data_IF_397817393431
#
_entry.id   IF_397817393431
#
_cell.length_a   1.000
_cell.length_b   1.000
_cell.length_c   1.000
_cell.angle_alpha   90.00
_cell.angle_beta   90.00
_cell.angle_gamma   90.00
#
_symmetry.space_group_name_H-M   'P 1'
#
loop_
_entity.id
_entity.type
_entity.pdbx_description
1 polymer ?
#
# COMPACT_ATOMS: atom_id res chain seq x y z
N UNK A 1 2.09 -1.70 -25.16
CA UNK A 1 2.84 -0.42 -25.07
C UNK A 1 5.19 -0.79 -24.80
N UNK A 2 5.80 -0.19 -25.99
CA UNK A 2 7.09 -1.09 -25.40
C UNK A 2 7.42 0.13 -24.40
N UNK A 3 8.44 -0.08 -23.46
CA UNK A 3 9.16 1.68 -22.64
C UNK A 3 10.45 0.80 -21.98
N UNK A 4 11.66 1.34 -22.45
CA UNK A 4 12.77 1.06 -22.38
C UNK A 4 13.36 -0.43 -22.37
N UNK A 5 12.89 -1.29 -23.48
CA UNK A 5 12.30 -2.70 -24.05
C UNK A 5 12.00 -3.30 -23.12
N UNK A 6 10.68 -3.38 -22.31
CA UNK A 6 9.78 -3.78 -21.61
C UNK A 6 8.30 -3.86 -21.92
N UNK A 7 7.94 -4.92 -22.92
CA UNK A 7 6.48 -4.64 -23.41
C UNK A 7 5.31 -5.03 -22.41
N UNK A 8 5.13 -3.74 -22.00
CA UNK A 8 3.92 -3.75 -21.04
C UNK A 8 2.06 -4.73 -21.71
N UNK A 9 2.25 -4.67 -22.26
CA UNK A 9 0.84 -5.60 -23.02
C UNK A 9 1.22 -7.01 -22.63
N UNK A 10 2.59 -7.26 -22.31
CA UNK A 10 2.78 -8.64 -21.56
C UNK A 10 3.56 -8.83 -20.49
N UNK A 11 3.23 -7.38 -19.94
CA UNK A 11 3.87 -7.24 -18.19
C UNK A 11 3.44 -8.34 -17.14
N UNK A 12 2.25 -8.50 -17.05
CA UNK A 12 1.92 -9.10 -15.92
C UNK A 12 2.09 -10.96 -15.99
N UNK A 13 2.61 -10.99 -17.38
CA UNK A 13 2.59 -12.39 -17.66
C UNK A 13 4.10 -12.93 -17.67
N UNK A 14 5.03 -11.67 -17.68
CA UNK A 14 6.50 -11.81 -17.34
C UNK A 14 7.20 -11.32 -16.01
N UNK A 15 6.65 -10.75 -14.69
CA UNK A 15 6.81 -9.87 -14.20
C UNK A 15 5.97 -10.68 -12.72
N UNK A 16 6.59 -10.74 -11.64
CA UNK A 16 7.85 -11.09 -12.40
C UNK A 16 7.97 -12.47 -12.82
N UNK A 17 9.12 -13.15 -12.98
CA UNK A 17 9.44 -14.11 -13.58
C UNK A 17 9.41 -15.46 -12.37
N UNK A 18 9.78 -17.07 -12.57
CA UNK A 18 9.19 -17.62 -12.35
C UNK A 18 10.26 -17.84 -10.70
N UNK A 19 11.18 -17.09 -10.61
CA UNK A 19 11.76 -17.10 -9.63
C UNK A 19 11.32 -15.87 -8.16
N UNK A 20 10.11 -14.86 -8.70
CA UNK A 20 9.78 -14.03 -7.98
C UNK A 20 10.37 -12.66 -8.28
N UNK A 21 11.35 -12.57 -9.37
CA UNK A 21 12.18 -11.34 -9.95
C UNK A 21 11.36 -10.20 -10.64
N UNK A 22 11.37 -9.16 -10.66
CA UNK A 22 11.26 -7.75 -11.10
C UNK A 22 12.55 -7.48 -12.01
N UNK A 23 13.22 -7.80 -12.79
CA UNK A 23 14.12 -7.28 -13.30
C UNK A 23 15.65 -7.85 -12.13
N UNK A 24 16.00 -7.12 -11.20
CA UNK A 24 16.99 -7.79 -10.28
C UNK A 24 16.49 -7.69 -9.37
N UNK A 25 15.08 -6.48 -9.31
CA UNK A 25 14.61 -6.87 -7.42
C UNK A 25 13.67 -7.84 -7.51
N UNK A 26 13.47 -8.21 -5.89
CA UNK A 26 12.53 -9.19 -5.45
C UNK A 26 12.87 -10.80 -5.14
N UNK A 27 12.76 -11.94 -5.56
CA UNK A 27 12.83 -13.16 -4.95
C UNK A 27 12.94 -13.65 -3.38
N UNK A 28 13.20 -14.40 -3.08
CA UNK A 28 13.53 -15.07 -1.63
C UNK A 28 14.49 -15.49 -1.07
N UNK A 29 14.64 -14.16 -0.10
CA UNK A 29 15.67 -14.60 0.71
C UNK A 29 16.05 -14.53 2.22
N UNK A 30 15.16 -15.89 2.20
CA UNK A 30 15.06 -16.42 3.44
C UNK A 30 15.50 -17.73 3.98
N UNK A 31 15.38 -18.00 5.31
CA UNK A 31 15.59 -19.53 5.48
C UNK A 31 14.89 -21.11 4.87
N UNK A 32 15.53 -21.94 4.85
CA UNK A 32 15.15 -22.90 4.17
C UNK A 32 13.61 -23.53 4.52
N UNK A 33 13.73 -23.13 6.36
CA UNK A 33 12.20 -23.84 6.73
C UNK A 33 10.97 -23.20 6.19
N UNK A 34 11.05 -21.29 6.06
CA UNK A 34 10.42 -20.74 5.36
C UNK A 34 10.08 -21.33 3.56
N UNK A 35 11.47 -21.56 2.98
CA UNK A 35 10.60 -21.75 1.65
C UNK A 35 9.76 -22.33 1.69
N UNK A 36 9.84 -23.62 2.01
CA UNK A 36 8.72 -24.13 1.93
C UNK A 36 6.73 -23.75 1.99
N UNK A 37 7.33 -23.36 3.01
CA UNK A 37 5.90 -22.25 3.15
C UNK A 37 5.22 -21.57 1.96
N UNK A 38 6.55 -20.63 1.72
CA UNK A 38 6.09 -19.72 0.27
C UNK A 38 5.85 -20.34 -0.77
N UNK A 39 6.56 -21.64 -1.18
CA UNK A 39 6.17 -22.18 -2.37
C UNK A 39 4.47 -23.13 -1.92
N UNK A 40 4.17 -22.85 -0.91
CA UNK A 40 3.31 -23.71 -0.41
C UNK A 40 1.98 -22.45 -0.78
N UNK A 41 1.89 -21.32 -0.41
CA UNK A 41 1.38 -20.47 -0.62
C UNK A 41 1.56 -19.83 -2.20
N UNK A 42 2.47 -20.04 -2.82
CA UNK A 42 2.68 -19.40 -4.56
C UNK A 42 2.10 -20.35 -5.15
N UNK A 43 2.16 -21.63 -4.79
CA UNK A 43 1.42 -22.92 -5.61
C UNK A 43 -0.59 -22.86 -5.27
N UNK A 44 -0.48 -22.25 -4.09
CA UNK A 44 -2.10 -22.20 -4.07
C UNK A 44 -2.27 -21.21 -4.89
N UNK A 45 -1.89 -19.69 -4.81
CA UNK A 45 -1.95 -18.97 -5.36
C UNK A 45 -2.47 -18.92 -7.17
N UNK A 46 -0.93 -19.43 -7.34
CA UNK A 46 -1.60 -20.36 -8.99
C UNK A 46 -2.61 -20.99 -9.19
N UNK A 47 -3.13 -21.96 -8.22
CA UNK A 47 -3.54 -22.81 -8.52
C UNK A 47 -5.44 -22.57 -7.99
N UNK A 48 -5.53 -22.04 -6.99
CA UNK A 48 -6.94 -21.44 -6.36
C UNK A 48 -7.45 -20.56 -6.52
N UNK A 49 -6.15 -19.30 -6.24
CA UNK A 49 -6.72 -17.82 -6.51
C UNK A 49 -7.05 -17.46 -8.17
N UNK A 50 -6.58 -18.26 -9.33
CA UNK A 50 -7.27 -18.10 -10.41
C UNK A 50 -8.20 -18.93 -10.78
N UNK A 51 -8.67 -19.56 -9.54
CA UNK A 51 -10.22 -20.51 -10.25
C UNK A 51 -11.20 -19.71 -10.13
N UNK A 52 -12.30 -19.76 -11.18
CA UNK A 52 -13.68 -19.48 -11.24
C UNK A 52 -14.30 -19.05 -10.24
N UNK A 53 -13.98 -20.18 -9.02
CA UNK A 53 -14.79 -20.00 -8.34
C UNK A 53 -14.60 -19.10 -7.01
N UNK A 54 -13.06 -19.30 -6.91
CA UNK A 54 -12.46 -18.11 -5.92
C UNK A 54 -12.65 -16.33 -6.51
N UNK A 55 -12.42 -16.43 -8.27
CA UNK A 55 -12.84 -15.21 -8.34
C UNK A 55 -14.19 -14.00 -8.37
N UNK A 56 -14.73 -15.32 -8.39
CA UNK A 56 -16.44 -14.97 -8.32
C UNK A 56 -16.91 -15.04 -6.81
N UNK A 57 -15.74 -15.69 -6.00
CA UNK A 57 -16.90 -15.20 -4.52
C UNK A 57 -16.06 -14.05 -4.21
N UNK A 58 -14.56 -13.93 -4.87
CA UNK A 58 -14.02 -12.59 -4.30
C UNK A 58 -14.88 -11.41 -4.92
N UNK A 59 -15.41 -11.46 -5.95
CA UNK A 59 -15.50 -10.25 -6.54
C UNK A 59 -16.98 -9.76 -5.76
N UNK A 60 -17.83 -11.01 -5.33
CA UNK A 60 -19.45 -10.90 -4.59
C UNK A 60 -18.66 -10.12 -3.43
N UNK A 61 -17.98 -10.66 -2.49
CA UNK A 61 -17.09 -9.81 -1.60
C UNK A 61 -16.94 -8.37 -1.66
N UNK A 62 -16.17 -8.02 -2.76
CA UNK A 62 -15.64 -6.93 -3.18
C UNK A 62 -17.27 -6.33 -3.19
N UNK A 63 -18.29 -6.73 -3.61
CA UNK A 63 -19.52 -5.51 -4.15
C UNK A 63 -20.59 -5.73 -3.04
N UNK A 64 -20.25 -6.80 -2.48
CA UNK A 64 -21.52 -6.70 -1.04
C UNK A 64 -20.90 -6.65 0.45
N UNK A 65 -19.40 -6.62 0.62
CA UNK A 65 -19.07 -6.33 1.72
C UNK A 65 -18.31 -5.13 1.79
N UNK A 66 -17.21 -5.22 0.40
CA UNK A 66 -16.19 -3.65 0.79
C UNK A 66 -17.29 -2.71 0.26
N UNK A 67 -18.48 -2.49 -0.35
CA UNK A 67 -18.72 -1.90 -0.76
C UNK A 67 -18.11 -1.18 -2.27
N UNK A 68 -17.41 -1.73 -3.51
CA UNK A 68 -17.01 -1.78 -4.64
C UNK A 68 -17.82 -1.61 -5.75
N UNK A 69 -17.68 -0.93 -6.83
CA UNK A 69 -16.65 0.08 -7.11
C UNK A 69 -16.80 1.16 -5.89
N UNK A 70 -15.61 1.31 -5.78
CA UNK A 70 -15.10 2.85 -4.78
C UNK A 70 -15.33 4.09 -6.07
N UNK A 71 -16.10 5.36 -5.85
CA UNK A 71 -16.09 6.05 -7.06
C UNK A 71 -14.68 6.73 -7.57
N UNK A 72 -15.02 7.45 -8.72
CA UNK A 72 -13.75 8.42 -9.12
C UNK A 72 -14.57 10.05 -8.77
N UNK A 73 -13.91 10.69 -8.29
CA UNK A 73 -14.93 11.49 -7.85
C UNK A 73 -13.61 13.43 -8.32
N UNK A 74 -14.82 14.21 -9.01
CA UNK A 74 -13.96 15.22 -9.72
C UNK A 74 -13.81 16.02 -8.47
N UNK A 75 -12.87 17.04 -8.10
CA UNK A 75 -12.15 18.14 -7.37
C UNK A 75 -12.64 19.11 -7.76
N UNK A 76 -13.72 19.55 -7.89
CA UNK A 76 -14.11 21.08 -8.50
C UNK A 76 -13.91 22.29 -8.06
N UNK A 77 -14.06 22.23 -6.99
CA UNK A 77 -13.57 23.75 -6.02
C UNK A 77 -12.08 23.62 -5.67
N UNK A 78 -11.23 22.70 -5.97
CA UNK A 78 -9.95 22.70 -5.98
C UNK A 78 -9.44 22.68 -7.46
N UNK A 79 -9.92 21.80 -8.19
CA UNK A 79 -9.18 22.57 -9.49
C UNK A 79 -9.92 24.06 -10.08
N UNK A 80 -11.14 24.73 -10.18
CA UNK A 80 -11.16 25.79 -10.25
C UNK A 80 -10.33 26.98 -9.24
N UNK A 81 -9.54 26.62 -8.47
CA UNK A 81 -8.68 27.63 -7.32
C UNK A 81 -7.55 27.33 -8.14
N UNK A 82 -6.69 26.01 -8.80
CA UNK A 82 -6.00 26.23 -9.60
C UNK A 82 -5.46 26.82 -10.67
N UNK A 83 -7.01 26.21 -11.95
CA UNK A 83 -6.98 26.89 -13.05
C UNK A 83 -7.48 25.77 -13.73
N UNK A 84 -6.71 26.01 -14.89
CA UNK A 84 -6.54 25.09 -16.42
C UNK A 84 -6.47 23.67 -15.93
N UNK A 85 -5.57 22.97 -15.08
CA UNK A 85 -6.15 21.60 -14.57
C UNK A 85 -6.91 21.00 -13.77
N UNK A 86 -7.61 19.68 -14.16
CA UNK A 86 -8.65 19.32 -13.55
C UNK A 86 -8.20 17.97 -12.15
N UNK A 87 -8.16 18.06 -11.35
CA UNK A 87 -8.10 17.38 -10.34
C UNK A 87 -9.56 16.13 -10.07
N UNK A 88 -9.03 14.66 -9.97
CA UNK A 88 -9.54 13.88 -9.47
C UNK A 88 -9.25 12.72 -8.91
N UNK A 89 -9.80 12.35 -7.67
CA UNK A 89 -9.16 11.23 -6.96
C UNK A 89 -10.38 9.48 -6.87
N UNK A 90 -9.69 8.90 -6.67
CA UNK A 90 -10.17 7.55 -6.65
C UNK A 90 -10.17 7.29 -5.41
N UNK A 91 -11.40 7.11 -4.87
CA UNK A 91 -11.87 7.45 -3.23
C UNK A 91 -12.11 5.92 -2.39
N UNK A 92 -10.80 5.28 -2.42
CA UNK A 92 -10.17 4.20 -1.69
C UNK A 92 -10.77 4.70 0.17
N UNK A 93 -10.66 5.89 0.54
CA UNK A 93 -11.64 6.22 1.96
C UNK A 93 -12.68 6.11 1.95
N UNK A 94 -13.47 5.25 0.91
CA UNK A 94 -14.77 4.94 0.86
C UNK A 94 -14.80 3.28 1.17
N UNK A 95 -13.78 2.95 0.66
CA UNK A 95 -13.60 1.28 1.04
C UNK A 95 -14.10 0.56 2.43
N UNK A 96 -14.85 -0.27 2.72
CA UNK A 96 -14.80 -0.08 3.91
C UNK A 96 -13.81 -0.68 4.59
N UNK A 97 -13.76 -0.49 6.16
CA UNK A 97 -12.49 -0.05 7.15
C UNK A 97 -11.95 1.04 6.64
N UNK A 98 -12.28 2.13 5.31
CA UNK A 98 -11.90 3.66 5.14
C UNK A 98 -10.33 3.47 4.77
N UNK A 99 -10.22 2.41 3.92
CA UNK A 99 -8.52 1.89 3.13
C UNK A 99 -8.79 1.55 2.17
N UNK A 100 -7.71 1.22 1.50
CA UNK A 100 -6.94 0.37 0.66
C UNK A 100 -6.75 -1.27 0.95
N UNK A 101 -6.36 -1.22 2.04
CA UNK A 101 -5.77 -2.70 3.22
C UNK A 101 -6.49 -3.62 2.79
N UNK A 102 -8.17 -3.46 3.04
CA UNK A 102 -8.93 -4.23 2.78
C UNK A 102 -8.91 -5.15 1.64
N UNK A 103 -8.77 -4.27 0.59
CA UNK A 103 -8.89 -5.32 -0.83
C UNK A 103 -7.63 -6.39 -0.69
N UNK A 104 -6.76 -6.42 0.03
CA UNK A 104 -5.62 -7.56 -0.28
C UNK A 104 -5.75 -8.21 1.02
N UNK A 105 -6.20 -7.86 2.02
CA UNK A 105 -6.21 -8.93 2.85
C UNK A 105 -7.70 -9.63 2.61
N UNK A 106 -9.11 -9.23 2.15
CA UNK A 106 -9.97 -10.28 1.81
C UNK A 106 -9.87 -11.06 0.90
N UNK A 107 -8.65 -11.17 -0.38
CA UNK A 107 -7.83 -12.07 -0.85
C UNK A 107 -7.29 -12.67 -0.07
N UNK A 108 -6.50 -12.61 0.66
CA UNK A 108 -4.76 -13.51 1.46
C UNK A 108 -6.02 -14.06 2.16
N UNK A 109 -7.06 -13.62 3.14
CA UNK A 109 -7.84 -14.45 4.10
C UNK A 109 -8.85 -15.36 3.39
N UNK A 110 -9.32 -14.92 2.05
CA UNK A 110 -9.75 -16.02 1.07
C UNK A 110 -9.27 -16.95 1.11
N UNK A 111 -8.12 -16.78 0.50
CA UNK A 111 -6.99 -17.96 -0.05
C UNK A 111 -6.68 -18.42 1.15
N UNK A 112 -6.39 -18.13 2.56
CA UNK A 112 -6.27 -19.27 3.53
C UNK A 112 -7.09 -20.27 3.81
N UNK A 113 -8.53 -19.63 3.93
CA UNK A 113 -9.78 -20.29 3.82
C UNK A 113 -9.86 -21.37 2.56
N UNK A 114 -9.44 -20.89 1.78
CA UNK A 114 -9.41 -22.41 0.51
C UNK A 114 -8.38 -23.51 0.51
N UNK A 115 -7.03 -22.40 1.38
CA UNK A 115 -6.15 -23.60 1.25
C UNK A 115 -6.50 -24.66 2.89
N UNK A 116 -7.56 -24.46 3.66
CA UNK A 116 -7.81 -24.89 4.88
C UNK A 116 -7.16 -24.47 6.44
N UNK A 117 -6.45 -23.62 5.63
CA UNK A 117 -5.61 -22.71 7.01
C UNK A 117 -6.89 -22.36 8.25
N UNK A 118 -6.66 -22.25 9.29
CA UNK A 118 -7.42 -21.75 10.90
C UNK A 118 -7.42 -20.78 10.99
N UNK A 119 -5.46 -19.93 10.81
CA UNK A 119 -5.92 -18.95 11.38
C UNK A 119 -4.26 -18.41 10.39
N UNK A 120 -4.84 -16.67 10.57
CA UNK A 120 -4.03 -15.72 9.83
C UNK A 120 -2.97 -15.01 10.86
N UNK A 121 -1.79 -14.48 10.14
CA UNK A 121 -0.40 -13.72 11.04
C UNK A 121 -0.69 -12.40 10.35
N UNK A 122 -0.93 -11.19 10.64
CA UNK A 122 -0.16 -10.19 10.74
C UNK A 122 0.56 -9.64 11.06
N UNK A 123 1.21 -8.44 10.88
CA UNK A 123 1.89 -7.19 11.49
C UNK A 123 1.18 -6.00 11.20
N UNK A 124 1.22 -4.43 11.58
CA UNK A 124 1.13 -3.60 11.65
C UNK A 124 1.98 -2.78 12.16
N UNK A 125 2.19 -1.37 12.04
CA UNK A 125 2.43 -0.24 12.45
C UNK A 125 1.36 0.87 12.90
N UNK A 126 0.65 1.31 11.71
CA UNK A 126 -0.33 2.47 12.24
C UNK A 126 -1.86 1.77 12.24
N UNK A 127 -1.43 0.57 12.50
CA UNK A 127 -3.17 -0.34 12.74
C UNK A 127 -4.06 -0.45 11.32
N UNK A 128 -3.53 0.36 10.38
CA UNK A 128 -4.44 0.11 9.00
C UNK A 128 -4.97 -0.94 8.52
N UNK A 129 -3.53 -1.59 8.22
CA UNK A 129 -3.39 -3.37 7.95
C UNK A 129 -4.05 -4.27 9.07
N UNK A 130 -3.60 -4.05 10.20
CA UNK A 130 -4.38 -5.23 11.71
C UNK A 130 -5.79 -5.08 11.62
N UNK A 131 -6.25 -3.69 11.11
CA UNK A 131 -7.67 -3.50 11.47
C UNK A 131 -8.69 -4.48 9.89
N UNK A 132 -8.09 -3.68 9.17
CA UNK A 132 -8.71 -4.98 7.77
C UNK A 132 -8.25 -6.21 8.25
N UNK A 133 -6.99 -6.73 8.51
CA UNK A 133 -7.02 -8.05 9.09
C UNK A 133 -7.71 -8.80 9.51
N UNK A 134 -8.21 -8.18 10.84
CA UNK A 134 -9.12 -8.96 11.68
C UNK A 134 -10.42 -8.30 10.97
N UNK A 135 -10.95 -7.26 10.72
CA UNK A 135 -11.78 -7.47 10.07
C UNK A 135 -12.44 -8.68 8.67
N UNK A 136 -11.35 -9.00 7.77
CA UNK A 136 -11.36 -10.03 7.01
C UNK A 136 -11.25 -11.40 7.54
N UNK A 137 -10.57 -12.01 8.79
CA UNK A 137 -10.63 -12.86 9.43
C UNK A 137 -11.87 -13.10 10.37
N UNK A 138 -12.43 -12.19 10.78
CA UNK A 138 -13.52 -12.19 11.71
C UNK A 138 -14.96 -12.39 10.13
N UNK A 139 -15.08 -12.33 9.21
CA UNK A 139 -15.77 -12.28 7.88
C UNK A 139 -15.40 -13.52 7.73
N UNK A 140 -14.88 -14.51 7.80
CA UNK A 140 -14.42 -15.58 7.68
C UNK A 140 -14.30 -16.59 8.25
N UNK A 141 -14.70 -16.49 9.63
CA UNK A 141 -14.46 -16.68 11.08
C UNK A 141 -13.04 -17.42 11.63
N UNK A 142 -12.28 -16.84 10.77
CA UNK A 142 -10.67 -17.40 11.12
C UNK A 142 -10.12 -16.66 12.49
N UNK A 143 -9.41 -17.94 12.98
CA UNK A 143 -8.22 -16.93 13.96
C UNK A 143 -7.41 -15.97 13.41
N UNK A 144 -6.78 -14.76 14.68
CA UNK A 144 -6.01 -13.68 13.80
C UNK A 144 -5.23 -12.92 14.83
N UNK A 145 -3.89 -13.51 14.69
CA UNK A 145 -2.81 -13.09 15.22
C UNK A 145 -2.55 -11.69 15.10
N UNK A 146 -1.94 -10.44 15.52
CA UNK A 146 -1.63 -9.43 15.02
C UNK A 146 -0.62 -9.01 15.75
N UNK A 147 0.79 -8.72 15.43
CA UNK A 147 2.04 -8.52 16.14
C UNK A 147 2.10 -7.04 15.25
N UNK A 148 2.45 -6.64 16.53
CA UNK A 148 2.57 -4.93 16.95
C UNK A 148 3.52 -4.29 17.89
N UNK A 149 4.29 -3.30 17.47
CA UNK A 149 5.19 -2.74 18.23
C UNK A 149 4.88 -1.69 19.57
N UNK A 150 5.05 -2.21 20.56
CA UNK A 150 4.55 -1.80 21.36
C UNK A 150 4.60 -0.11 22.00
N UNK A 151 5.32 0.81 21.22
CA UNK A 151 5.66 2.03 20.78
C UNK A 151 4.25 2.20 19.63
N UNK A 152 3.73 1.80 18.81
CA UNK A 152 2.58 1.26 17.87
C UNK A 152 1.39 1.37 18.40
N UNK A 153 1.52 0.41 19.27
CA UNK A 153 0.15 0.20 20.16
C UNK A 153 -0.19 1.42 21.22
N UNK A 154 0.52 2.04 21.63
CA UNK A 154 0.31 3.18 22.45
C UNK A 154 -0.30 4.40 21.82
N UNK A 155 0.47 4.79 20.20
CA UNK A 155 0.22 5.67 19.48
C UNK A 155 -1.31 5.39 19.18
N UNK A 156 -1.35 4.13 18.48
CA UNK A 156 -2.50 3.96 17.95
C UNK A 156 -3.77 3.09 18.73
N UNK A 157 -3.75 2.94 19.97
CA UNK A 157 -4.89 2.78 20.63
C UNK A 157 -6.86 2.57 19.72
N UNK A 158 -6.94 3.88 18.94
CA UNK A 158 -8.14 3.24 18.87
C UNK A 158 -8.17 2.19 17.31
N UNK A 159 -7.21 1.85 16.56
CA UNK A 159 -6.92 0.94 16.01
C UNK A 159 -6.81 -0.25 16.91
N UNK A 160 -5.97 -0.72 18.03
CA UNK A 160 -6.08 -1.98 18.76
C UNK A 160 -7.35 -2.14 19.35
N UNK A 161 -8.13 -1.27 19.72
CA UNK A 161 -9.23 -1.42 20.13
C UNK A 161 -10.48 -1.97 19.11
N UNK A 162 -10.02 -1.81 17.77
CA UNK A 162 -10.81 -1.91 16.58
C UNK A 162 -10.66 -3.85 16.45
N UNK A 163 -9.19 -3.79 15.97
CA UNK A 163 -9.23 -5.42 16.21
C UNK A 163 -9.41 -6.21 17.01
N UNK A 164 -9.50 -5.74 18.74
CA UNK A 164 -9.83 -6.51 19.52
C UNK A 164 -11.37 -6.82 19.38
N UNK A 165 -11.58 -5.73 19.21
CA UNK A 165 -13.61 -5.42 18.96
C UNK A 165 -13.91 -6.53 17.97
N UNK A 166 -13.16 -6.66 16.85
CA UNK A 166 -12.90 -7.77 15.59
C UNK A 166 -12.58 -9.13 15.96
N UNK A 167 -12.25 -9.34 17.40
CA UNK A 167 -12.08 -10.38 17.56
C UNK A 167 -10.20 -10.84 17.51
N UNK A 168 -9.32 -10.29 17.09
CA UNK A 168 -7.91 -10.37 16.93
C UNK A 168 -7.20 -10.51 18.01
N UNK A 169 -6.61 -11.61 18.19
CA UNK A 169 -5.10 -10.82 19.42
C UNK A 169 -4.29 -10.26 18.64
N UNK A 170 -3.98 -9.26 19.84
CA UNK A 170 -2.88 -8.68 19.63
C UNK A 170 -1.88 -8.69 20.46
N UNK A 171 -0.52 -9.23 19.30
CA UNK A 171 0.64 -9.53 20.35
C UNK A 171 1.58 -8.30 20.21
N UNK A 172 1.91 -8.04 21.16
CA UNK A 172 2.83 -6.70 21.92
C UNK A 172 4.43 -7.20 21.12
N UNK A 173 4.73 -6.20 20.93
CA UNK A 173 6.06 -6.62 20.77
C UNK A 173 7.25 -5.68 20.95
N UNK A 174 7.88 -6.12 21.83
CA UNK A 174 8.89 -4.95 22.62
C UNK A 174 10.55 -4.99 22.26
N UNK A 175 10.53 -6.23 21.34
CA UNK A 175 12.22 -5.87 21.19
C UNK A 175 12.80 -5.14 20.80
N UNK A 176 13.75 -4.22 20.55
CA UNK A 176 14.16 -3.30 19.59
C UNK A 176 13.73 -2.16 19.85
N UNK A 177 13.21 -1.22 18.97
CA UNK A 177 12.68 0.08 18.50
C UNK A 177 11.25 -0.40 19.18
N UNK A 178 10.62 -1.21 19.37
CA UNK A 178 9.03 -1.62 19.87
C UNK A 178 8.27 -1.08 18.31
N UNK A 179 8.66 -1.23 17.00
CA UNK A 179 7.69 -0.37 16.08
C UNK A 179 7.64 -1.90 15.05
N UNK A 180 7.25 -1.03 13.63
CA UNK A 180 6.76 -2.02 12.82
C UNK A 180 7.63 -3.03 11.97
N UNK A 181 9.33 -2.58 12.27
CA UNK A 181 10.33 -2.89 11.69
C UNK A 181 10.61 -4.80 12.40
N UNK A 182 10.31 -4.53 14.07
CA UNK A 182 10.26 -5.43 15.24
C UNK A 182 8.98 -6.53 14.98
N UNK A 183 7.92 -5.76 14.78
CA UNK A 183 6.34 -6.70 14.44
C UNK A 183 6.55 -7.38 13.54
N UNK A 184 7.02 -7.20 12.06
CA UNK A 184 7.49 -7.83 10.75
C UNK A 184 8.45 -9.21 10.99
N UNK A 185 9.45 -8.91 12.06
CA UNK A 185 10.36 -9.91 12.06
C UNK A 185 9.94 -10.95 13.35
N UNK A 186 9.01 -10.09 14.65
CA UNK A 186 7.97 -11.22 15.25
C UNK A 186 7.06 -12.04 14.62
N UNK A 187 6.71 -11.58 13.73
CA UNK A 187 5.27 -12.02 12.79
C UNK A 187 5.66 -13.17 11.63
N UNK A 188 6.96 -13.43 11.27
CA UNK A 188 7.67 -13.92 10.39
C UNK A 188 8.54 -15.20 11.66
N UNK A 189 9.09 -14.89 12.60
CA UNK A 189 9.55 -16.23 13.66
C UNK A 189 8.09 -16.68 14.01
N UNK A 190 6.95 -16.30 14.25
CA UNK A 190 5.76 -17.05 14.61
C UNK A 190 5.37 -18.03 13.25
N UNK A 191 5.44 -17.49 12.39
CA UNK A 191 4.55 -17.99 10.60
C UNK A 191 5.41 -19.28 10.59
N UNK A 192 6.87 -18.93 10.83
CA UNK A 192 8.05 -20.13 10.70
C UNK A 192 7.80 -21.57 11.84
N UNK A 193 7.08 -21.25 12.92
CA UNK A 193 6.45 -21.92 13.67
C UNK A 193 5.43 -22.78 13.63
N UNK A 194 4.48 -22.39 12.99
CA UNK A 194 3.00 -22.03 12.85
C UNK A 194 2.21 -22.15 11.33
N UNK A 195 3.05 -22.30 10.08
CA UNK A 195 2.69 -22.14 9.22
C UNK A 195 1.89 -23.62 8.51
N UNK A 196 2.16 -24.60 8.97
CA UNK A 196 0.97 -25.73 8.38
C UNK A 196 -0.13 -25.41 8.86
N UNK A 197 -0.54 -24.64 9.86
CA UNK A 197 -2.15 -24.15 10.64
C UNK A 197 -2.46 -22.52 10.08
N UNK A 198 -1.52 -21.69 9.53
CA UNK A 198 -1.69 -20.41 9.39
C UNK A 198 -1.15 -20.27 8.26
N UNK A 199 -1.49 -18.94 7.54
CA UNK A 199 -1.26 -18.03 6.08
C UNK A 199 -0.46 -17.01 6.99
N UNK A 200 0.89 -16.18 6.94
CA UNK A 200 1.11 -14.93 6.85
C UNK A 200 0.62 -14.14 5.55
N UNK A 201 0.04 -12.68 6.71
CA UNK A 201 -0.75 -11.84 5.05
C UNK A 201 0.06 -10.37 5.53
N UNK A 202 0.78 -10.24 4.57
CA UNK A 202 1.61 -9.27 4.64
C UNK A 202 0.99 -7.75 4.44
N UNK A 203 1.19 -6.83 4.99
CA UNK A 203 0.53 -5.43 4.84
C UNK A 203 0.99 -4.57 3.50
N UNK A 204 1.90 -4.92 2.73
CA UNK A 204 2.00 -4.33 1.51
C UNK A 204 2.40 -5.34 0.49
N UNK A 205 3.23 -4.72 -0.42
CA UNK A 205 4.08 -5.81 -1.84
C UNK A 205 5.58 -5.48 -1.36
N UNK A 206 5.99 -6.56 -0.41
CA UNK A 206 7.01 -6.43 -0.09
C UNK A 206 7.47 -8.02 0.49
N UNK A 207 8.33 -7.79 1.26
CA UNK A 207 8.41 -9.49 1.77
C UNK A 207 8.54 -10.48 0.48
N UNK A 208 9.29 -11.34 0.79
CA UNK A 208 9.38 -12.79 -0.71
C UNK A 208 8.80 -13.19 -1.38
N UNK A 209 8.64 -13.38 -2.67
CA UNK A 209 8.23 -14.03 -3.66
C UNK A 209 7.12 -15.22 -2.78
N UNK A 210 5.73 -15.42 -2.84
CA UNK A 210 5.02 -15.02 -3.76
C UNK A 210 4.41 -13.47 -3.50
N UNK A 211 4.28 -12.53 -1.98
CA UNK A 211 3.50 -11.73 -1.78
C UNK A 211 3.48 -10.56 -2.28
N UNK A 212 4.48 -10.33 -3.10
CA UNK A 212 4.89 -8.38 -3.86
C UNK A 212 3.69 -8.88 -5.00
N UNK A 213 3.63 -9.80 -5.51
CA UNK A 213 3.01 -10.61 -6.65
C UNK A 213 1.42 -10.30 -5.97
N UNK A 214 1.27 -10.89 -5.57
CA UNK A 214 0.03 -11.67 -5.04
C UNK A 214 -0.65 -10.56 -4.23
N UNK A 215 -0.24 -9.62 -3.75
CA UNK A 215 -0.40 -8.05 -2.69
C UNK A 215 -1.11 -7.33 -4.07
N UNK A 216 -0.47 -7.13 -4.90
CA UNK A 216 -0.45 -6.17 -6.12
C UNK A 216 -1.56 -6.58 -6.91
N UNK A 217 -1.48 -8.34 -7.37
CA UNK A 217 -3.06 -8.75 -7.92
C UNK A 217 -4.46 -8.74 -6.99
N UNK A 218 -4.48 -8.55 -5.72
CA UNK A 218 -5.45 -8.22 -5.15
C UNK A 218 -5.53 -6.59 -5.14
N UNK A 219 -4.58 -6.13 -5.04
CA UNK A 219 -4.85 -4.66 -5.27
C UNK A 219 -5.26 -4.16 -6.81
N UNK A 220 -4.97 -4.78 -7.80
CA UNK A 220 -5.26 -4.48 -9.10
C UNK A 220 -6.79 -4.08 -9.12
N UNK A 221 -7.78 -3.90 -8.59
CA UNK A 221 -9.01 -3.79 -8.61
C UNK A 221 -9.56 -1.95 -8.72
N UNK A 222 -8.29 -1.60 -7.71
CA UNK A 222 -8.41 -0.13 -7.76
C UNK A 222 -8.10 0.42 -9.08
N UNK A 223 -6.60 -0.04 -9.61
CA UNK A 223 -6.63 0.91 -10.82
C UNK A 223 -7.60 0.58 -12.04
N UNK A 224 -7.80 -0.85 -12.64
CA UNK A 224 -9.37 -1.14 -12.94
C UNK A 224 -10.13 -0.39 -13.11
N UNK A 225 -10.74 -0.32 -12.00
CA UNK A 225 -11.65 0.06 -11.60
C UNK A 225 -11.77 1.93 -12.28
N UNK A 226 -10.79 3.00 -11.24
CA UNK A 226 -10.37 4.09 -11.69
C UNK A 226 -10.00 4.30 -13.32
N UNK A 227 -9.67 3.43 -14.24
CA UNK A 227 -9.34 3.89 -15.48
C UNK A 227 -10.69 3.72 -15.95
N UNK A 228 -11.52 2.55 -16.03
CA UNK A 228 -12.75 2.64 -16.42
C UNK A 228 -13.99 3.79 -16.24
N UNK A 229 -14.21 4.09 -14.72
CA UNK A 229 -14.65 5.20 -14.52
C UNK A 229 -14.32 6.62 -14.95
N UNK A 230 -12.66 6.44 -14.62
CA UNK A 230 -12.55 8.13 -15.25
C UNK A 230 -12.35 8.10 -16.97
N UNK A 231 -12.36 7.21 -17.65
CA UNK A 231 -12.80 7.26 -19.11
C UNK A 231 -14.42 7.28 -19.04
N UNK A 232 -15.10 7.03 -18.29
CA UNK A 232 -16.77 6.66 -18.79
C UNK A 232 -16.98 8.33 -18.01
N UNK A 233 -16.26 9.34 -17.27
CA UNK A 233 -16.60 10.57 -16.66
C UNK A 233 -16.21 11.92 -17.76
N UNK A 234 -14.97 11.04 -18.29
CA UNK A 234 -13.96 12.24 -19.01
C UNK A 234 -14.43 11.91 -21.13
N UNK A 235 -14.21 10.59 -21.55
CA UNK A 235 -14.27 10.76 -22.55
C UNK A 235 -12.47 10.54 -22.82
N UNK A 236 -11.55 10.64 -21.94
CA UNK A 236 -10.20 10.39 -21.80
C UNK A 236 -9.12 9.60 -20.89
N UNK A 237 -8.25 9.26 -21.21
CA UNK A 237 -7.36 9.16 -20.35
C UNK A 237 -6.59 10.50 -19.48
N UNK A 238 -6.50 9.84 -18.02
CA UNK A 238 -6.34 11.53 -17.65
C UNK A 238 -4.57 11.13 -17.90
N UNK A 239 -3.88 12.63 -17.91
CA UNK A 239 -2.81 13.06 -18.20
C UNK A 239 -1.64 12.12 -17.37
N UNK A 240 -1.99 12.44 -15.93
CA UNK A 240 -1.19 12.13 -14.98
C UNK A 240 -2.04 10.95 -13.91
N UNK A 241 -1.21 10.21 -13.39
CA UNK A 241 -1.83 9.38 -12.31
C UNK A 241 -0.67 9.67 -10.82
N UNK A 242 -1.15 9.80 -10.01
CA UNK A 242 -0.36 9.68 -8.58
C UNK A 242 -1.16 8.93 -7.55
N UNK A 243 0.03 8.53 -6.69
CA UNK A 243 -0.40 7.66 -5.55
C UNK A 243 1.21 8.25 -4.48
N UNK A 244 0.59 7.86 -3.19
CA UNK A 244 1.72 8.11 -2.36
C UNK A 244 2.31 6.45 -1.81
N UNK A 245 3.27 6.07 -1.43
CA UNK A 245 4.69 5.31 -1.54
C UNK A 245 5.30 5.17 0.20
N UNK A 246 4.80 3.84 0.82
CA UNK A 246 5.78 3.23 1.43
C UNK A 246 6.07 2.26 0.75
N UNK A 247 5.82 1.00 1.91
CA UNK A 247 5.94 -0.14 1.25
C UNK A 247 5.21 0.05 0.14
N UNK A 248 4.25 0.39 -0.47
CA UNK A 248 3.51 0.77 -1.80
C UNK A 248 2.16 -0.13 -2.32
N UNK A 249 1.69 -0.77 -1.83
CA UNK A 249 0.77 -1.45 -2.10
C UNK A 249 -0.36 -0.76 -2.88
N UNK A 250 -1.17 0.36 -2.32
CA UNK A 250 -2.12 1.18 -3.08
C UNK A 250 -1.52 1.61 -3.84
N UNK A 251 -0.36 1.81 -4.34
CA UNK A 251 0.33 2.22 -5.56
C UNK A 251 0.23 1.84 -7.00
N UNK A 252 0.39 0.08 -6.09
CA UNK A 252 0.34 -0.85 -7.21
C UNK A 252 -0.19 -1.23 -8.23
N UNK A 253 -1.45 -1.44 -6.86
CA UNK A 253 -2.80 -1.72 -7.59
C UNK A 253 -3.19 -0.44 -7.99
N UNK A 254 -2.87 0.83 -8.15
CA UNK A 254 -3.87 1.88 -8.77
C UNK A 254 -2.63 2.22 -10.15
N UNK A 255 -1.56 2.36 -9.99
CA UNK A 255 -0.71 2.15 -11.24
C UNK A 255 -1.17 1.01 -12.68
N UNK A 256 -1.35 -0.37 -11.94
CA UNK A 256 -1.73 -1.67 -12.54
C UNK A 256 -2.69 -1.31 -13.69
N UNK A 257 -3.45 -0.14 -13.20
CA UNK A 257 -4.66 0.07 -14.25
C UNK A 257 -4.35 0.80 -15.46
N UNK A 258 -2.82 1.50 -15.69
CA UNK A 258 -2.51 2.37 -16.69
C UNK A 258 -0.59 2.21 -17.12
N UNK A 259 -0.44 1.18 -16.56
CA UNK A 259 0.99 0.73 -17.00
C UNK A 259 1.00 0.57 -18.56
N UNK A 260 0.35 0.11 -19.04
CA UNK A 260 0.04 0.61 -20.55
C UNK A 260 -0.27 1.22 -21.44
N UNK A 261 -0.80 2.45 -20.72
CA UNK A 261 -1.55 3.46 -21.40
C UNK A 261 -0.20 4.71 -21.15
N UNK A 262 -0.42 5.68 -22.35
CA UNK A 262 0.65 6.93 -22.46
C UNK A 262 -0.25 7.90 -21.36
N UNK A 263 0.03 7.63 -20.18
CA UNK A 263 -0.12 8.53 -19.23
C UNK A 263 1.08 8.73 -18.31
N UNK A 264 1.40 9.77 -17.90
CA UNK A 264 2.27 9.95 -16.35
C UNK A 264 2.14 9.39 -15.10
N UNK A 265 3.07 8.65 -14.74
CA UNK A 265 2.41 7.82 -13.67
C UNK A 265 3.67 8.34 -12.42
N UNK A 266 3.14 8.74 -11.25
CA UNK A 266 4.05 9.43 -10.12
C UNK A 266 3.73 8.60 -8.68
N UNK A 267 4.72 8.06 -8.29
CA UNK A 267 4.59 7.45 -6.80
C UNK A 267 5.35 8.50 -6.12
N UNK A 268 4.86 8.69 -4.48
CA UNK A 268 5.10 10.14 -3.87
C UNK A 268 5.33 9.54 -2.42
N UNK A 269 6.52 10.14 -2.02
CA UNK A 269 7.60 9.31 -1.01
C UNK A 269 7.67 10.49 0.00
N UNK A 270 7.66 9.71 1.24
CA UNK A 270 7.67 11.51 2.20
C UNK A 270 8.65 11.87 2.43
N UNK A 271 9.27 12.91 2.50
CA UNK A 271 10.40 13.48 2.80
C UNK A 271 10.34 14.02 4.27
N UNK A 272 9.46 13.66 4.71
CA UNK A 272 9.26 14.13 6.47
C UNK A 272 9.96 15.46 6.80
N UNK A 273 10.83 15.03 7.63
CA UNK A 273 11.71 16.92 7.77
C UNK A 273 12.59 17.49 7.09
N UNK A 274 13.30 16.54 6.45
CA UNK A 274 14.44 16.89 5.34
C UNK A 274 14.79 15.70 4.83
N UNK A 275 16.17 15.90 4.21
CA UNK A 275 16.99 14.92 3.27
C UNK A 275 18.16 14.03 4.40
N UNK A 276 18.11 14.28 5.30
CA UNK A 276 18.84 13.32 6.20
C UNK A 276 18.73 12.32 6.85
N UNK A 277 19.77 11.25 6.44
CA UNK A 277 18.57 9.59 7.08
C UNK A 277 18.60 10.16 8.42
N UNK A 278 17.13 9.25 8.25
CA UNK A 278 16.22 9.41 10.08
C UNK A 278 15.14 10.32 9.58
N UNK A 279 15.47 11.89 8.41
CA UNK A 279 14.32 12.41 8.97
C UNK A 279 13.25 12.30 7.63
N UNK A 280 13.17 11.64 6.69
CA UNK A 280 12.74 10.89 5.65
C UNK A 280 12.47 9.31 5.17
N UNK A 281 11.75 8.82 4.69
CA UNK A 281 11.12 7.43 4.54
C UNK A 281 11.45 7.24 2.75
N UNK A 282 12.12 7.96 2.04
CA UNK A 282 11.81 8.14 0.97
C UNK A 282 13.43 7.25 0.18
N UNK A 283 12.87 5.99 0.15
CA UNK A 283 13.83 4.89 -0.15
C UNK A 283 14.39 4.95 -1.56
N UNK A 284 13.08 5.20 -2.64
CA UNK A 284 13.11 5.09 -3.78
C UNK A 284 13.95 6.63 -5.00
N UNK A 285 14.20 7.71 -3.56
CA UNK A 285 14.65 8.61 -4.02
C UNK A 285 16.42 8.51 -3.49
N UNK A 286 16.27 8.07 -2.08
CA UNK A 286 17.60 8.40 -1.69
C UNK A 286 18.31 7.38 -1.37
N UNK A 287 17.70 6.09 -1.40
CA UNK A 287 18.04 4.61 -0.91
C UNK A 287 19.14 4.09 -2.03
N UNK A 288 19.47 2.77 -1.95
CA UNK A 288 20.45 1.84 -2.75
C UNK A 288 19.61 0.23 -2.40
N UNK A 289 20.00 -0.39 -3.51
CA UNK A 289 19.59 -1.96 -3.51
C UNK A 289 20.52 -2.33 -2.07
N UNK A 290 19.48 -3.08 -1.63
CA UNK A 290 19.91 -4.06 -0.72
C UNK A 290 18.16 -4.96 -0.12
N UNK A 291 19.30 -5.78 0.29
CA UNK A 291 18.10 -7.16 0.78
C UNK A 291 17.55 -6.96 2.35
N UNK A 292 15.61 -6.95 2.88
CA UNK A 292 15.30 -7.12 3.95
C UNK A 292 14.14 -7.51 3.57
N UNK A 293 13.48 -8.44 4.90
CA UNK A 293 12.67 -8.73 5.11
C UNK A 293 12.34 -9.59 4.49
N UNK A 294 13.62 -10.90 3.72
CA UNK A 294 13.21 -11.65 2.64
C UNK A 294 13.41 -11.73 1.39
N UNK A 295 13.41 -10.07 1.05
CA UNK A 295 13.13 -9.80 -0.85
C UNK A 295 14.54 -8.33 -0.80
N UNK A 296 14.83 -8.66 -2.07
CA UNK A 296 15.91 -7.50 -2.42
C UNK A 296 15.01 -6.64 -3.35
N UNK A 297 15.13 -4.83 -3.29
CA UNK A 297 14.97 -3.85 -3.61
C UNK A 297 15.92 -2.54 -3.47
N UNK A 298 15.29 -1.62 -3.27
CA UNK A 298 15.98 -0.36 -3.22
C UNK A 298 15.76 0.20 -1.58
N UNK A 299 16.59 0.37 -0.64
CA UNK A 299 16.40 0.47 0.80
C UNK A 299 16.61 1.69 1.15
N UNK A 300 16.57 2.35 2.53
CA UNK A 300 17.59 3.19 2.96
C UNK A 300 18.44 2.56 3.67
N UNK A 301 19.85 2.83 4.05
CA UNK A 301 20.40 1.78 4.57
C UNK A 301 21.63 2.64 6.20
N UNK A 302 22.24 2.60 6.80
CA UNK A 302 22.73 3.06 7.50
C UNK A 302 24.38 2.71 6.89
N UNK A 303 25.20 2.98 7.95
CA UNK A 303 26.76 2.97 7.76
C UNK A 303 27.48 1.48 7.79
N UNK A 304 26.20 0.49 8.47
CA UNK A 304 27.09 -0.72 8.75
C UNK A 304 25.90 -1.30 7.16
N UNK A 305 25.30 -0.86 6.78
CA UNK A 305 24.57 -1.51 5.67
C UNK A 305 22.95 -2.47 6.17
N UNK A 306 22.82 -2.03 7.13
CA UNK A 306 21.57 -2.01 7.93
C UNK A 306 20.14 -1.47 7.52
N UNK A 307 18.89 -1.53 7.66
CA UNK A 307 17.85 -0.65 7.29
C UNK A 307 17.92 0.48 8.66
N UNK A 308 18.31 1.48 7.96
CA UNK A 308 18.40 2.84 8.22
C UNK A 308 16.53 2.85 9.25
N UNK A 309 16.90 4.13 10.15
CA UNK A 309 15.42 4.48 11.12
C UNK A 309 14.96 5.85 9.87
N UNK A 310 13.94 5.60 9.63
CA UNK A 310 13.01 6.71 8.87
C UNK A 310 12.59 7.37 9.62
N UNK A 311 11.47 8.33 8.95
CA UNK A 311 10.62 9.40 9.35
C UNK A 311 9.34 9.60 8.47
N UNK A 312 8.23 9.54 8.70
CA UNK A 312 6.89 10.92 8.18
C UNK A 312 5.86 11.31 9.19
N UNK A 313 5.65 11.95 8.82
CA UNK A 313 4.57 12.68 9.30
C UNK A 313 3.18 11.76 9.29
N UNK A 314 3.39 10.60 8.41
CA UNK A 314 2.18 9.74 8.28
C UNK A 314 3.15 8.27 8.41
N UNK A 315 2.68 7.52 9.54
CA UNK A 315 3.06 6.38 9.87
C UNK A 315 2.91 5.45 9.29
N UNK A 316 1.88 5.12 8.57
CA UNK A 316 1.51 3.93 7.48
C UNK A 316 2.51 3.82 6.36
N UNK A 317 3.59 5.23 6.23
CA UNK A 317 4.73 4.99 5.47
C UNK A 317 5.79 5.38 6.08
N UNK A 318 6.30 4.96 7.07
CA UNK A 318 7.42 4.52 7.58
C UNK A 318 8.07 3.11 7.46
N UNK A 319 8.86 3.14 6.41
CA UNK A 319 9.19 1.59 6.00
C UNK A 319 10.57 1.99 5.46
N UNK A 320 11.46 1.77 5.33
CA UNK A 320 12.78 2.14 4.83
C UNK A 320 13.24 1.70 3.52
N UNK A 321 12.03 0.86 2.56
CA UNK A 321 12.16 0.22 1.29
C UNK A 321 11.06 0.50 0.67
N UNK A 322 10.81 0.08 -0.93
CA UNK A 322 9.56 -0.09 -1.11
C UNK A 322 9.82 -1.41 -1.90
N UNK A 323 7.99 -1.55 -2.37
CA UNK A 323 8.05 -3.13 -3.28
C UNK A 323 8.86 -3.21 -4.41
N UNK A 324 9.31 -4.77 -4.75
CA UNK A 324 10.49 -5.08 -5.47
C UNK A 324 9.81 -3.75 -7.11
N UNK A 325 9.14 -4.34 -7.57
CA UNK A 325 8.23 -3.79 -8.32
C UNK A 325 8.46 -2.72 -8.46
N UNK A 326 8.01 -1.98 -7.51
CA UNK A 326 8.26 -0.28 -7.72
C UNK A 326 10.06 0.19 -7.85
N UNK A 327 10.51 -0.47 -7.38
CA UNK A 327 12.07 -0.22 -7.69
C UNK A 327 12.29 -0.54 -9.14
N UNK A 328 11.50 -1.87 -9.90
CA UNK A 328 12.03 -2.12 -11.35
C UNK A 328 11.34 -1.17 -12.47
N UNK A 329 10.13 -0.56 -11.99
CA UNK A 329 9.68 0.42 -12.55
C UNK A 329 10.53 1.84 -12.40
N UNK A 330 10.62 2.16 -10.98
CA UNK A 330 11.83 2.71 -10.85
C UNK A 330 13.18 3.33 -11.88
N UNK A 331 13.55 1.97 -11.99
CA UNK A 331 14.94 1.98 -12.69
C UNK A 331 14.41 2.05 -14.34
N UNK A 332 13.18 1.59 -14.52
CA UNK A 332 13.04 1.48 -16.02
C UNK A 332 12.56 2.37 -16.16
N UNK A 333 12.13 3.72 -15.23
CA UNK A 333 11.80 5.22 -15.85
C UNK A 333 10.23 5.32 -16.05
N UNK A 334 9.66 4.49 -15.92
CA UNK A 334 7.89 4.06 -16.35
C UNK A 334 7.11 4.88 -15.65
N UNK A 335 7.49 4.35 -14.48
CA UNK A 335 7.16 5.22 -13.34
C UNK A 335 8.25 6.16 -12.30
N UNK A 336 7.62 7.66 -12.37
CA UNK A 336 8.15 9.19 -12.00
C UNK A 336 8.59 9.07 -10.77
N UNK A 337 9.09 8.44 -9.47
CA UNK A 337 8.93 8.96 -7.88
C UNK A 337 9.62 9.95 -7.71
N UNK A 338 8.83 10.95 -6.83
CA UNK A 338 9.54 12.02 -6.32
C UNK A 338 8.66 12.36 -4.52
N UNK A 339 9.05 13.42 -4.15
CA UNK A 339 9.07 13.91 -3.15
C UNK A 339 8.30 14.96 -2.62
N UNK A 340 7.57 14.68 -1.18
CA UNK A 340 6.85 15.87 -0.72
C UNK A 340 7.11 15.78 1.05
N UNK A 341 7.47 17.03 1.51
CA UNK A 341 7.50 17.53 3.11
C UNK A 341 6.21 17.33 3.98
N UNK A 342 6.88 17.17 5.07
CA UNK A 342 5.32 18.02 5.86
C UNK A 342 4.82 18.56 6.15
N UNK A 343 5.22 19.84 5.77
CA UNK A 343 4.55 20.92 6.21
C UNK A 343 3.30 21.30 4.24
N UNK A 344 3.69 20.45 3.51
CA UNK A 344 3.26 20.68 2.23
C UNK A 344 2.16 19.72 2.10
N UNK A 345 2.02 18.50 2.95
CA UNK A 345 1.35 17.45 3.23
C UNK A 345 0.10 17.90 4.10
N UNK A 346 0.74 18.48 4.97
CA UNK A 346 -0.29 18.78 6.09
C UNK A 346 -0.96 20.03 5.61
N UNK A 347 -0.87 21.34 4.88
CA UNK A 347 -0.96 22.09 4.06
C UNK A 347 -2.39 21.59 3.02
N UNK A 348 -1.55 20.62 2.30
CA UNK A 348 -2.69 19.78 1.05
C UNK A 348 -4.14 18.79 2.23
N UNK A 349 -3.78 18.34 3.35
CA UNK A 349 -4.77 17.99 4.30
C UNK A 349 -5.71 18.57 4.09
N UNK A 350 -6.05 20.12 4.82
CA UNK A 350 -6.68 21.23 5.19
C UNK A 350 -6.96 21.80 4.44
N UNK A 351 -6.74 22.01 2.80
CA UNK A 351 -6.60 22.82 1.72
C UNK A 351 -8.27 21.41 1.21
N UNK A 352 -7.22 19.95 0.97
CA UNK A 352 -8.45 19.09 0.84
C UNK A 352 -9.93 19.28 1.56
N UNK A 353 -9.86 19.19 2.79
CA UNK A 353 -10.89 19.21 3.77
C UNK A 353 -11.76 20.45 3.30
N UNK A 354 -11.44 21.32 3.51
CA UNK A 354 -12.13 22.41 3.37
C UNK A 354 -12.30 22.64 1.73
N UNK A 355 -12.23 22.72 1.01
CA UNK A 355 -12.34 22.41 -0.35
C UNK A 355 -13.30 21.57 -0.62
N UNK A 356 -13.32 20.49 -0.68
CA UNK A 356 -13.99 19.34 -0.82
C UNK A 356 -15.00 18.79 0.04
N UNK A 357 -14.64 18.89 1.26
CA UNK A 357 -15.35 18.20 2.41
C UNK A 357 -14.81 16.37 2.58
N UNK A 358 -13.56 16.60 2.01
CA UNK A 358 -12.83 15.16 1.84
C UNK A 358 -11.74 15.21 3.07
N UNK A 359 -11.48 14.47 4.25
CA UNK A 359 -10.55 14.75 4.85
C UNK A 359 -9.79 13.22 5.17
N UNK A 360 -8.57 13.40 4.37
CA UNK A 360 -7.39 12.60 4.15
C UNK A 360 -6.93 11.87 4.94
N UNK A 361 -6.83 10.44 4.34
CA UNK A 361 -5.30 10.03 5.45
C UNK A 361 -4.41 11.08 5.19
N UNK A 362 -3.17 11.15 6.56
CA UNK A 362 -2.20 12.17 5.87
C UNK A 362 -1.31 11.46 4.87
N UNK A 363 -1.24 9.92 5.03
CA UNK A 363 -0.60 9.36 3.96
C UNK A 363 -1.39 9.46 2.70
N UNK A 364 -2.75 9.47 2.11
CA UNK A 364 -2.90 10.03 1.09
C UNK A 364 -2.92 11.68 0.72
N UNK A 365 -2.62 12.46 1.29
CA UNK A 365 -2.54 13.68 1.48
C UNK A 365 -0.58 13.98 1.37
N UNK A 366 -0.26 13.02 0.88
CA UNK A 366 1.57 13.24 0.03
C UNK A 366 0.85 13.53 -1.13
N UNK A 367 -0.31 12.50 -1.86
CA UNK A 367 -0.43 12.11 -2.87
C UNK A 367 -1.27 13.06 -3.27
N UNK A 368 -2.12 14.11 -2.92
CA UNK A 368 -3.07 15.23 -3.14
C UNK A 368 -1.94 16.52 -3.01
N UNK A 369 -0.63 16.53 -1.70
CA UNK A 369 0.27 17.83 -1.84
C UNK A 369 0.88 17.47 -3.62
N UNK A 370 1.49 16.63 -4.08
CA UNK A 370 2.37 16.87 -4.88
C UNK A 370 0.76 16.53 -6.50
N UNK A 371 0.11 16.09 -6.47
CA UNK A 371 -1.05 16.26 -7.39
C UNK A 371 -1.50 17.62 -7.86
N UNK A 372 -1.73 18.39 -6.54
CA UNK A 372 -1.47 20.43 -6.99
C UNK A 372 -0.17 20.51 -7.18
N UNK A 373 1.01 20.25 -6.80
CA UNK A 373 1.90 21.03 -7.11
C UNK A 373 2.05 20.74 -8.66
N UNK A 374 2.00 19.14 -9.17
CA UNK A 374 1.97 18.60 -10.53
C UNK A 374 0.83 19.40 -11.52
N UNK A 375 -0.21 20.02 -11.22
CA UNK A 375 -0.98 20.53 -11.91
C UNK A 375 -0.84 21.53 -12.08
N UNK A 376 -0.20 22.83 -11.04
CA UNK A 376 0.22 23.70 -10.84
C UNK A 376 1.16 24.55 -12.38
N UNK A 377 2.14 23.06 -12.22
CA UNK A 377 3.56 22.76 -12.99
C UNK A 377 2.87 22.30 -14.46
N UNK A 378 1.85 21.48 -14.77
CA UNK A 378 1.41 21.29 -16.15
C UNK A 378 0.58 22.63 -16.78
N UNK A 379 -0.12 23.25 -16.18
CA UNK A 379 -0.69 24.38 -16.42
C UNK A 379 -1.90 24.26 -17.00
N UNK A 380 -1.99 22.67 -17.68
CA UNK A 380 -3.58 22.42 -18.40
C UNK A 380 -3.95 20.90 -18.37
N UNK A 381 -5.22 20.39 -18.20
CA UNK A 381 -4.61 18.64 -18.32
C UNK A 381 -5.47 18.42 -17.27
N UNK A 382 -5.40 17.14 -16.73
CA UNK A 382 -6.29 16.18 -15.91
C UNK A 382 -5.11 15.25 -14.92
N UNK A 383 -5.00 15.32 -13.46
CA UNK A 383 -4.56 14.88 -12.95
C UNK A 383 -5.58 13.40 -11.97
N UNK A 384 -5.33 12.35 -11.60
CA UNK A 384 -6.39 11.80 -11.15
C UNK A 384 -5.29 11.11 -9.82
N UNK A 385 -5.65 11.37 -8.84
CA UNK A 385 -5.06 11.02 -7.96
C UNK A 385 -6.06 9.89 -6.92
N UNK A 386 -4.83 8.87 -6.25
CA UNK A 386 -5.53 7.46 -5.45
C UNK A 386 -5.38 8.06 -3.71
N UNK A 387 -6.99 8.58 -3.28
CA UNK A 387 -6.69 8.50 -2.04
C UNK A 387 -6.78 7.51 -1.36
N UNK A 388 -6.03 6.98 -0.62
CA UNK A 388 -5.98 5.43 -0.40
C UNK A 388 -6.49 5.59 1.07
N UNK A 389 -6.87 6.26 1.98
CA UNK A 389 -7.01 6.29 2.97
C UNK A 389 -8.06 7.52 3.62
N UNK A 390 -8.97 7.42 4.33
CA UNK A 390 -9.80 8.70 5.25
C UNK A 390 -8.95 8.72 6.32
N UNK A 391 -9.18 10.29 6.91
CA UNK A 391 -8.74 11.03 8.18
C UNK A 391 -8.49 10.44 9.57
N UNK A 392 -9.88 9.86 9.59
CA UNK A 392 -10.50 9.74 10.85
C UNK A 392 -9.42 9.04 11.97
N UNK A 393 -9.09 8.08 11.74
CA UNK A 393 -7.44 7.99 12.70
C UNK A 393 -6.50 9.01 13.16
N UNK A 394 -6.32 9.73 11.95
CA UNK A 394 -5.14 10.67 12.25
C UNK A 394 -5.64 12.23 13.13
N UNK A 395 -7.23 12.28 13.26
CA UNK A 395 -7.51 13.50 13.78
C UNK A 395 -7.49 14.03 15.30
N UNK A 396 -6.99 13.22 16.32
CA UNK A 396 -6.52 13.25 17.69
C UNK A 396 -4.66 13.99 17.35
N UNK A 397 -3.96 12.97 16.32
CA UNK A 397 -2.96 13.92 16.11
C UNK A 397 -2.34 15.07 16.05
N UNK A 398 -4.14 15.03 14.33
CA UNK A 398 -3.93 16.48 13.59
C UNK A 398 -4.31 17.74 14.73
N UNK A 399 -4.75 16.94 15.22
CA UNK A 399 -5.50 18.47 16.19
C UNK A 399 -4.37 18.75 17.50
N UNK A 400 -3.75 17.99 17.63
CA UNK A 400 -2.46 18.06 18.89
C UNK A 400 -1.50 18.78 18.64
N UNK A 401 -0.91 18.31 17.31
CA UNK A 401 0.28 19.49 16.76
C UNK A 401 -0.33 19.53 16.04
N UNK A 402 -1.38 20.35 15.31
CA UNK A 402 -1.05 21.40 14.33
C UNK A 402 -2.59 22.37 14.86
N UNK A 403 -3.51 21.83 15.34
CA UNK A 403 -4.84 22.57 15.82
C UNK A 403 -5.78 22.83 14.64
N UNK A 404 -7.13 22.95 14.99
CA UNK A 404 -7.80 23.08 14.38
C UNK A 404 -7.76 24.73 13.53
N UNK A 405 -7.16 24.71 12.10
CA UNK A 405 -7.30 26.19 11.49
C UNK A 405 -8.27 26.14 10.51
#
# INVERSE_FOLDING_TARGET
>A
MIFNGVDFDTYYRNYPDDKGYFGPYGGVYISDELKAAMEEISTAYFTIAQSRRFIAELRRIRKEFQGRPTPVSHLERLSNKIGNVQLYVKREDLNHTGAHKLNHCMGEVLLAKYMGKKKVIAETGAGQHGVAMATAAAYFGMQCDIYMGAEDIKKQAPNVARMKILGANVVEVTEGQATLKEAVDAAFAAYAREYKDCIYCIGSVVGPHPFPMMVRDFQRVVGEEAREQFVDMTGHLPDAIVACVGGGSNAAGFFSGFLNDPVDIYGIEPLGRGTALGDHAASLQYGTEGVMHGFNSIMLKDENGDPAPVYSVASGLDYPSSGPEHAFLHTLGRVKYDVVNDDDTIDAFYELSRLEGIIPAIESAHAVAYGIQLAKKMGKGSVLINLSGRGDKDMDYIIEKYGIR
#
